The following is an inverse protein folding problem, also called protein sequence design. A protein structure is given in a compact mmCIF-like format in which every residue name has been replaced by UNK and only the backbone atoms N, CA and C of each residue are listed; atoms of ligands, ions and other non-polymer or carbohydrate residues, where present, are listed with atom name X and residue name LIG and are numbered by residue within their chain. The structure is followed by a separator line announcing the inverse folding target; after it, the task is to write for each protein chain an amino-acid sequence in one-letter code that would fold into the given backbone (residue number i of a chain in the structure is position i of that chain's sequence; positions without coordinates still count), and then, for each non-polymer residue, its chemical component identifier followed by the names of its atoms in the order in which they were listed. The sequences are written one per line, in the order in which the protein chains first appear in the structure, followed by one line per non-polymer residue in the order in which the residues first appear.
data_IF_691403571336
#
_entry.id   IF_691403571336
#
_cell.length_a   1.000
_cell.length_b   1.000
_cell.length_c   1.000
_cell.angle_alpha   90.00
_cell.angle_beta   90.00
_cell.angle_gamma   90.00
#
_symmetry.space_group_name_H-M   'P 1'
#
loop_
_entity.id
_entity.type
_entity.pdbx_description
1 polymer ?
#
# COMPACT_ATOMS: atom_id res chain seq x y z
N UNK A 1 -9.47 25.09 22.78
CA UNK A 1 -9.19 23.82 22.94
C UNK A 1 -9.34 23.56 24.14
N UNK A 2 -10.33 22.63 25.05
CA UNK A 2 -9.86 21.95 26.17
C UNK A 2 -8.93 20.54 26.66
N UNK A 3 -8.55 20.42 27.67
CA UNK A 3 -7.82 19.00 27.42
C UNK A 3 -8.21 18.58 28.81
N UNK A 4 -8.62 17.49 29.41
CA UNK A 4 -8.77 17.14 30.65
C UNK A 4 -7.87 15.87 31.05
N UNK A 5 -6.57 16.22 31.85
CA UNK A 5 -5.59 15.70 32.62
C UNK A 5 -5.29 15.93 34.23
N UNK A 6 -3.86 15.14 34.40
CA UNK A 6 -3.77 15.37 35.64
C UNK A 6 -2.39 16.35 35.23
N UNK A 7 -2.44 17.67 36.44
CA UNK A 7 -1.25 18.37 36.32
C UNK A 7 -0.79 18.57 38.17
N UNK A 8 0.74 18.71 37.85
CA UNK A 8 1.17 19.23 39.07
C UNK A 8 1.86 20.40 38.72
N UNK A 9 1.70 21.77 39.63
CA UNK A 9 2.21 23.02 39.46
C UNK A 9 3.56 23.13 40.75
N UNK A 10 4.50 22.94 39.83
CA UNK A 10 5.84 23.52 41.03
C UNK A 10 6.32 24.97 40.84
N UNK A 11 5.83 25.73 41.82
CA UNK A 11 6.78 26.95 41.98
C UNK A 11 8.24 26.56 42.05
N UNK A 12 9.13 27.31 41.39
CA UNK A 12 10.57 27.10 41.34
C UNK A 12 10.98 27.92 43.33
N UNK A 13 10.42 29.19 42.79
CA UNK A 13 10.50 29.97 44.33
C UNK A 13 9.73 29.23 45.96
N UNK A 14 9.71 28.52 45.54
CA UNK A 14 9.08 27.43 47.13
C UNK A 14 9.38 26.15 46.68
N UNK A 15 10.78 25.94 47.45
CA UNK A 15 11.96 24.62 47.76
C UNK A 15 10.90 24.35 48.87
N UNK A 16 9.98 22.92 48.54
CA UNK A 16 9.11 22.29 49.68
C UNK A 16 7.68 21.91 49.44
N UNK A 17 7.00 22.13 48.55
CA UNK A 17 5.37 21.78 48.12
C UNK A 17 5.50 20.39 48.25
N UNK A 18 4.05 19.95 48.57
CA UNK A 18 3.80 18.21 48.24
C UNK A 18 3.52 18.49 46.59
N UNK A 19 4.16 17.59 45.90
CA UNK A 19 4.04 17.24 44.56
C UNK A 19 2.75 16.35 44.24
N UNK A 20 1.32 16.79 44.58
CA UNK A 20 0.52 15.99 44.45
C UNK A 20 -0.19 16.17 43.06
N UNK A 21 -0.76 15.15 42.65
CA UNK A 21 -1.02 15.04 40.53
C UNK A 21 -2.89 15.37 41.12
N UNK A 22 -3.53 16.84 40.60
CA UNK A 22 -4.68 17.11 40.42
C UNK A 22 -5.46 17.26 39.05
N UNK A 23 -6.45 16.20 39.38
CA UNK A 23 -7.51 16.48 38.32
C UNK A 23 -7.76 17.77 37.73
N UNK A 24 -7.15 18.41 36.35
CA UNK A 24 -7.22 19.80 35.89
C UNK A 24 -7.76 19.57 34.24
N UNK A 25 -8.77 20.77 33.96
CA UNK A 25 -9.01 20.95 32.62
C UNK A 25 -8.10 22.08 32.26
N UNK A 26 -7.24 21.70 31.24
CA UNK A 26 -6.12 22.71 30.63
C UNK A 26 -7.09 23.60 29.35
N UNK A 27 -7.22 24.55 29.18
CA UNK A 27 -8.02 25.81 28.05
C UNK A 27 -7.21 26.19 27.94
N UNK A 28 -6.69 26.21 26.06
CA UNK A 28 -6.15 27.20 25.41
C UNK A 28 -7.48 28.29 24.72
N UNK A 29 -7.31 29.55 24.86
CA UNK A 29 -8.20 30.45 24.66
C UNK A 29 -7.85 32.03 24.24
N UNK A 30 -7.98 32.76 23.41
CA UNK A 30 -8.42 33.95 23.64
C UNK A 30 -8.87 34.65 24.49
N UNK A 31 -7.89 35.88 25.70
CA UNK A 31 -9.05 36.68 25.93
C UNK A 31 -10.26 37.70 25.82
N UNK A 32 -11.27 37.75 26.67
CA UNK A 32 -12.43 38.46 26.34
C UNK A 32 -12.48 39.77 26.57
N UNK A 33 -10.97 40.41 26.94
CA UNK A 33 -10.53 41.82 26.92
C UNK A 33 -10.53 42.66 25.84
N UNK A 34 -11.28 43.57 25.48
CA UNK A 34 -10.93 44.13 24.49
C UNK A 34 -10.01 45.21 24.19
N UNK A 35 -8.64 44.84 24.83
CA UNK A 35 -7.52 45.88 24.84
C UNK A 35 -6.56 44.61 24.94
N UNK A 36 -6.55 43.12 24.84
CA UNK A 36 -5.60 42.37 24.52
C UNK A 36 -5.47 41.33 24.62
N UNK A 37 -4.31 41.18 23.00
CA UNK A 37 -4.68 39.54 22.00
C UNK A 37 -3.85 38.87 22.25
N UNK A 38 -3.89 38.85 23.85
CA UNK A 38 -3.13 37.33 24.18
C UNK A 38 -3.92 36.16 24.12
N UNK A 39 -3.34 34.84 23.59
CA UNK A 39 -3.76 33.63 23.82
C UNK A 39 -3.26 33.75 25.50
N UNK A 40 -4.15 32.78 26.40
CA UNK A 40 -3.99 32.51 27.35
C UNK A 40 -4.35 30.84 27.91
N UNK A 41 -3.19 30.31 28.22
CA UNK A 41 -3.50 29.00 29.30
C UNK A 41 -4.29 29.17 30.32
N UNK A 42 -5.33 28.34 30.60
CA UNK A 42 -6.10 28.41 31.55
C UNK A 42 -5.82 27.10 32.35
N UNK A 43 -5.71 27.06 33.56
CA UNK A 43 -5.43 26.05 34.55
C UNK A 43 -6.26 25.49 35.23
N UNK A 44 -7.58 24.87 35.95
CA UNK A 44 -8.71 24.95 36.68
C UNK A 44 -8.48 23.61 36.87
N UNK A 45 -8.40 23.10 38.53
CA UNK A 45 -8.52 22.54 39.50
C UNK A 45 -9.58 21.68 40.11
N UNK A 46 -10.30 21.23 41.07
CA UNK A 46 -10.98 20.60 41.63
C UNK A 46 -11.05 21.86 42.67
N UNK A 47 -9.72 22.24 42.89
CA UNK A 47 -9.43 22.92 44.67
C UNK A 47 -9.48 24.68 43.91
N UNK A 48 -9.28 24.94 42.95
CA UNK A 48 -9.07 26.74 42.21
C UNK A 48 -10.24 26.51 40.78
N UNK A 49 -11.27 26.81 41.35
CA UNK A 49 -12.33 26.66 39.88
C UNK A 49 -12.64 28.19 39.46
N UNK A 50 -11.58 29.04 39.77
CA UNK A 50 -11.98 30.69 39.19
C UNK A 50 -10.81 30.40 38.23
N UNK A 51 -9.68 29.63 38.30
CA UNK A 51 -8.26 29.00 37.45
C UNK A 51 -7.21 29.66 37.12
N UNK A 52 -5.57 29.31 37.26
CA UNK A 52 -4.94 29.91 37.03
C UNK A 52 -4.45 29.89 35.88
N UNK A 53 -4.67 31.31 35.14
CA UNK A 53 -4.32 32.11 33.90
C UNK A 53 -2.49 31.97 33.59
N UNK A 54 -2.02 31.60 32.61
CA UNK A 54 -0.60 31.98 31.80
C UNK A 54 -0.92 32.53 30.96
N UNK A 55 -0.35 33.46 30.56
CA UNK A 55 -0.23 34.04 29.17
C UNK A 55 1.15 32.99 28.11
N UNK A 56 0.55 33.12 26.96
CA UNK A 56 1.27 32.12 26.72
C UNK A 56 2.34 32.74 25.33
N UNK A 57 2.08 34.00 24.89
CA UNK A 57 3.50 34.78 23.93
C UNK A 57 4.25 35.08 24.78
N UNK A 58 5.65 35.13 23.88
CA UNK A 58 6.47 35.75 24.77
C UNK A 58 7.14 35.46 26.67
N UNK A 59 6.49 34.15 26.87
CA UNK A 59 5.86 33.56 28.89
C UNK A 59 6.06 32.16 28.55
N UNK A 60 6.51 31.68 27.76
CA UNK A 60 7.30 30.14 27.89
C UNK A 60 8.08 29.96 28.00
N UNK A 61 9.45 29.57 28.52
CA UNK A 61 10.67 29.30 28.87
C UNK A 61 10.83 28.10 27.98
N UNK A 62 10.84 27.18 28.40
CA UNK A 62 10.94 25.59 27.32
C UNK A 62 9.36 24.78 27.78
N UNK A 63 9.47 24.00 26.95
CA UNK A 63 8.85 22.92 26.98
C UNK A 63 9.60 21.39 26.87
N UNK A 64 9.25 20.66 27.88
CA UNK A 64 10.07 18.94 28.06
C UNK A 64 9.24 18.01 27.84
N UNK A 65 9.47 17.61 26.57
CA UNK A 65 8.79 16.56 25.52
C UNK A 65 9.38 15.28 26.02
N UNK A 66 10.30 15.06 26.64
CA UNK A 66 11.42 13.68 27.10
C UNK A 66 10.48 12.43 27.52
N UNK A 67 9.85 12.37 28.00
CA UNK A 67 8.27 11.11 28.39
C UNK A 67 6.67 11.55 27.46
N UNK A 68 6.92 12.46 26.38
CA UNK A 68 5.93 12.27 25.64
C UNK A 68 4.60 10.80 25.53
N UNK A 69 5.88 9.57 24.85
CA UNK A 69 5.60 8.29 24.69
C UNK A 69 4.88 7.61 25.90
N UNK A 70 5.09 8.48 27.18
CA UNK A 70 4.76 8.17 28.60
C UNK A 70 3.34 8.50 28.85
N UNK A 71 2.88 9.77 27.77
CA UNK A 71 2.36 10.73 28.55
C UNK A 71 2.38 11.94 29.28
N UNK A 72 3.58 11.86 29.43
CA UNK A 72 4.24 13.32 30.19
C UNK A 72 4.65 14.32 29.26
N UNK A 73 4.15 15.48 30.01
CA UNK A 73 5.23 16.67 29.43
C UNK A 73 5.16 17.92 31.20
N UNK A 74 6.42 18.54 30.36
CA UNK A 74 6.39 19.54 31.39
C UNK A 74 6.46 21.11 30.93
N UNK A 75 5.70 22.19 31.22
CA UNK A 75 5.57 23.53 30.37
C UNK A 75 6.35 24.34 31.78
N UNK A 76 7.40 25.05 30.94
CA UNK A 76 7.88 25.95 32.45
C UNK A 76 7.81 27.12 31.48
N UNK A 77 6.93 28.23 32.42
CA UNK A 77 6.51 29.25 32.33
C UNK A 77 7.67 29.99 32.45
N UNK A 78 7.82 31.67 32.18
CA UNK A 78 8.51 33.07 33.18
C UNK A 78 7.73 33.93 34.12
N UNK A 79 6.45 33.86 34.02
CA UNK A 79 5.39 34.44 34.83
C UNK A 79 4.13 34.31 34.87
N UNK A 80 3.73 33.43 35.86
CA UNK A 80 4.49 33.26 37.56
C UNK A 80 5.63 32.04 37.01
N UNK A 81 6.72 32.14 37.53
CA UNK A 81 8.20 30.95 37.65
C UNK A 81 7.43 29.36 38.11
N UNK A 82 6.24 29.13 37.12
CA UNK A 82 5.79 27.75 37.65
C UNK A 82 6.66 26.64 36.70
N UNK A 83 6.50 25.28 36.88
CA UNK A 83 6.76 24.36 36.14
C UNK A 83 5.38 23.04 36.54
N UNK A 84 4.90 23.55 34.92
CA UNK A 84 3.17 22.78 35.03
C UNK A 84 3.55 21.45 34.28
N UNK A 85 3.67 20.16 35.51
CA UNK A 85 3.83 18.91 34.59
C UNK A 85 2.39 18.39 34.30
N UNK A 86 2.28 17.37 33.36
CA UNK A 86 1.25 17.36 33.05
C UNK A 86 1.10 15.82 32.74
N UNK A 87 -0.02 15.15 32.60
CA UNK A 87 -0.02 13.68 32.41
C UNK A 87 -1.63 13.58 31.49
N UNK A 88 -1.19 12.93 30.20
CA UNK A 88 -2.79 12.76 29.83
C UNK A 88 -2.33 11.40 28.51
N UNK A 89 -3.70 11.50 27.84
CA UNK A 89 -3.18 10.25 27.24
C UNK A 89 -2.66 11.36 26.03
N UNK A 90 -1.31 9.80 25.45
CA UNK A 90 -0.38 10.66 24.43
C UNK A 90 -1.13 11.09 22.71
N UNK A 91 -2.65 10.77 22.90
CA UNK A 91 -3.44 11.07 21.45
C UNK A 91 -3.66 12.66 22.35
N UNK A 92 -4.45 12.96 23.21
CA UNK A 92 -5.06 14.44 23.45
C UNK A 92 -3.80 15.72 23.82
N UNK A 93 -2.82 14.81 24.22
CA UNK A 93 -1.42 15.71 24.50
C UNK A 93 -0.49 15.62 23.59
N UNK A 94 -0.34 15.06 22.69
CA UNK A 94 0.47 15.48 21.20
C UNK A 94 -0.66 16.63 20.21
N UNK A 95 -2.17 16.39 20.51
CA UNK A 95 -3.34 17.41 19.51
C UNK A 95 -3.19 18.89 20.52
N UNK A 96 -2.81 18.89 21.74
CA UNK A 96 -2.65 19.90 22.80
C UNK A 96 -1.18 20.65 22.16
N UNK A 97 -0.58 20.57 21.68
CA UNK A 97 1.08 21.13 21.95
C UNK A 97 0.91 21.10 20.41
N UNK A 98 0.02 20.70 19.48
CA UNK A 98 0.24 21.03 18.05
C UNK A 98 -0.49 22.55 18.32
N UNK A 99 -1.64 22.02 18.85
CA UNK A 99 -2.03 23.72 18.93
C UNK A 99 -1.23 24.74 19.63
N UNK A 100 -0.43 24.28 20.89
CA UNK A 100 0.18 25.16 21.24
C UNK A 100 1.39 25.50 20.60
N UNK A 101 1.95 25.04 19.43
CA UNK A 101 2.68 25.36 18.82
C UNK A 101 1.86 26.37 17.54
N UNK A 102 1.11 26.16 17.14
CA UNK A 102 0.24 26.88 16.10
C UNK A 102 0.31 28.43 16.70
N UNK A 103 -0.17 28.66 17.51
CA UNK A 103 -0.30 29.77 18.60
C UNK A 103 0.95 30.45 18.87
N UNK A 104 2.39 29.87 19.17
CA UNK A 104 3.48 30.40 19.13
C UNK A 104 3.94 30.46 17.66
N UNK A 105 3.74 30.16 16.78
CA UNK A 105 4.00 30.20 15.18
C UNK A 105 3.22 31.41 14.55
N UNK A 106 2.00 31.61 14.80
CA UNK A 106 1.17 32.51 14.19
C UNK A 106 1.11 33.70 14.60
N UNK A 107 2.32 34.06 15.34
CA UNK A 107 1.89 35.34 15.65
C UNK A 107 2.41 36.57 14.77
N UNK A 108 3.32 36.07 14.03
CA UNK A 108 4.12 36.94 12.95
C UNK A 108 3.82 36.68 11.53
N UNK A 109 2.45 37.25 11.28
CA UNK A 109 1.95 37.02 9.63
C UNK A 109 0.85 37.99 8.94
N UNK A 110 1.59 39.51 8.74
CA UNK A 110 1.23 40.29 7.89
C UNK A 110 2.20 40.01 6.82
N UNK A 111 1.44 39.99 5.14
CA UNK A 111 2.20 40.62 3.93
C UNK A 111 3.16 40.98 3.66
N UNK A 112 3.61 40.93 3.11
CA UNK A 112 4.14 41.33 1.75
C UNK A 112 5.02 40.32 1.20
N UNK A 113 4.56 40.41 -0.46
CA UNK A 113 5.28 39.63 -1.71
C UNK A 113 6.00 39.78 -2.16
N UNK A 114 6.73 39.18 -3.16
CA UNK A 114 8.15 39.96 -3.37
C UNK A 114 8.26 40.25 -4.46
N UNK A 115 9.27 40.85 -4.26
CA UNK A 115 10.22 42.29 -5.60
C UNK A 115 11.60 41.86 -5.35
N UNK A 116 12.43 41.74 -6.85
CA UNK A 116 13.46 41.60 -6.92
C UNK A 116 14.71 42.73 -6.32
N UNK A 117 15.92 42.36 -6.16
CA UNK A 117 16.72 43.66 -5.29
C UNK A 117 17.49 44.27 -6.53
N UNK A 118 17.90 45.58 -6.28
CA UNK A 118 19.09 46.32 -6.28
C UNK A 118 19.96 47.18 -5.28
N UNK A 119 20.66 47.53 -5.46
CA UNK A 119 21.86 48.55 -4.22
C UNK A 119 21.81 49.74 -4.21
N UNK A 120 22.45 50.58 -3.02
CA UNK A 120 23.30 51.39 -2.89
C UNK A 120 23.63 51.42 -1.44
N UNK A 121 24.94 52.14 -1.31
CA UNK A 121 25.64 52.89 -0.13
C UNK A 121 25.24 53.47 1.20
N UNK A 122 25.91 53.10 1.86
CA UNK A 122 26.20 53.68 3.66
C UNK A 122 26.60 55.04 3.12
N UNK A 123 26.71 56.27 4.15
CA UNK A 123 26.62 55.61 5.95
C UNK A 123 25.68 56.95 6.79
N UNK A 124 26.06 57.12 7.60
CA UNK A 124 26.54 57.22 8.89
C UNK A 124 26.13 56.65 10.17
N UNK A 125 27.21 56.91 11.25
CA UNK A 125 26.99 56.50 12.59
C UNK A 125 28.18 57.55 13.52
N UNK A 126 27.65 57.71 15.05
CA UNK A 126 27.65 56.77 16.09
C UNK A 126 26.13 56.30 17.25
N UNK A 127 26.34 55.54 17.67
CA UNK A 127 27.27 54.90 18.77
C UNK A 127 27.27 53.94 19.31
N UNK A 128 28.57 53.32 20.45
CA UNK A 128 28.11 52.20 21.18
C UNK A 128 28.19 52.75 22.50
N UNK A 129 28.92 50.88 23.67
CA UNK A 129 28.72 50.06 23.49
C UNK A 129 27.62 48.93 23.70
N UNK A 130 27.64 47.70 24.31
CA UNK A 130 29.00 45.98 24.73
C UNK A 130 28.46 44.89 24.68
N UNK A 131 29.02 44.02 23.95
CA UNK A 131 30.60 43.34 24.24
C UNK A 131 30.86 43.02 25.08
N UNK A 132 30.87 41.83 25.77
CA UNK A 132 31.81 40.46 24.97
C UNK A 132 31.16 39.35 25.88
N UNK A 133 31.95 37.96 25.85
CA UNK A 133 32.57 37.56 25.10
C UNK A 133 32.27 36.28 24.45
N UNK A 134 32.95 35.21 23.31
CA UNK A 134 32.93 33.91 22.93
C UNK A 134 32.01 33.25 22.80
N UNK A 135 32.35 32.23 21.72
CA UNK A 135 32.91 31.92 21.23
C UNK A 135 32.59 31.40 20.17
N UNK A 136 34.28 31.25 18.97
CA UNK A 136 34.04 30.98 17.39
C UNK A 136 35.07 30.21 17.34
N UNK A 137 34.68 28.76 16.22
CA UNK A 137 35.35 27.93 15.26
C UNK A 137 34.80 26.61 15.97
N UNK A 138 34.55 25.56 15.38
CA UNK A 138 34.89 25.69 13.73
C UNK A 138 33.80 24.56 13.12
N UNK A 139 34.57 23.91 11.86
CA UNK A 139 33.77 23.05 10.74
C UNK A 139 34.29 21.88 11.56
N UNK A 140 33.07 20.66 11.96
CA UNK A 140 33.03 19.22 11.90
C UNK A 140 31.59 19.21 11.14
N UNK A 141 31.69 18.90 9.92
CA UNK A 141 29.88 17.60 9.76
C UNK A 141 29.88 16.11 10.31
N UNK A 142 29.37 15.99 11.44
CA UNK A 142 29.07 15.14 12.43
C UNK A 142 27.95 15.31 12.90
N UNK A 143 26.73 14.27 12.71
CA UNK A 143 25.58 13.83 13.51
C UNK A 143 25.02 14.57 13.89
N UNK A 144 23.44 14.34 13.80
CA UNK A 144 22.64 13.37 14.34
C UNK A 144 21.45 12.83 13.15
N UNK A 145 21.19 11.91 12.43
CA UNK A 145 19.92 10.68 12.36
C UNK A 145 20.32 10.64 13.75
N UNK A 146 18.88 10.71 14.40
CA UNK A 146 18.61 9.57 15.20
C UNK A 146 16.62 9.31 15.61
N UNK A 147 16.13 8.32 15.74
CA UNK A 147 15.62 8.37 16.75
C UNK A 147 14.07 9.32 16.49
N UNK A 148 12.92 8.94 17.62
CA UNK A 148 11.88 8.11 16.66
C UNK A 148 10.68 9.07 17.24
N UNK A 149 9.36 8.46 16.83
CA UNK A 149 7.69 8.58 17.93
C UNK A 149 6.60 9.65 16.97
N UNK A 150 6.83 10.33 15.97
CA UNK A 150 6.24 10.14 14.91
C UNK A 150 5.29 8.30 14.53
N UNK A 151 4.75 8.32 14.83
CA UNK A 151 4.00 6.47 14.51
C UNK A 151 3.35 6.63 12.85
N UNK A 152 4.04 7.07 11.98
CA UNK A 152 3.50 6.61 10.92
C UNK A 152 3.21 5.52 10.12
N UNK A 153 2.00 5.57 10.05
CA UNK A 153 1.14 4.33 9.12
C UNK A 153 1.39 4.37 8.08
N UNK A 154 1.86 5.51 7.48
CA UNK A 154 2.16 5.24 5.99
C UNK A 154 3.39 5.62 5.25
N UNK A 155 4.07 5.14 4.41
CA UNK A 155 5.67 5.62 4.22
C UNK A 155 5.60 5.81 3.19
N UNK A 156 6.23 6.52 2.42
CA UNK A 156 6.43 7.04 1.05
C UNK A 156 8.32 7.75 0.65
N UNK A 157 8.67 6.51 0.02
CA UNK A 157 10.12 6.71 -0.50
C UNK A 157 9.99 6.67 -1.97
N UNK A 158 10.46 8.42 -2.08
CA UNK A 158 10.31 9.04 -3.63
C UNK A 158 12.14 8.87 -4.21
N UNK A 159 13.41 9.24 -3.22
CA UNK A 159 14.65 8.98 -3.25
C UNK A 159 15.18 7.89 -2.72
N UNK A 160 16.21 7.53 -3.45
CA UNK A 160 16.93 6.45 -3.07
C UNK A 160 18.01 7.08 -1.42
N UNK A 161 17.95 8.32 -1.43
CA UNK A 161 18.25 8.78 -0.07
C UNK A 161 17.42 8.96 1.27
N UNK A 162 16.28 8.65 1.19
CA UNK A 162 15.17 8.57 1.71
C UNK A 162 14.98 7.16 2.31
N UNK A 163 15.67 5.88 1.95
CA UNK A 163 15.49 4.20 1.99
C UNK A 163 15.83 4.46 3.56
N UNK A 164 15.01 3.53 4.46
CA UNK A 164 15.59 3.45 5.80
C UNK A 164 16.47 2.71 6.08
N UNK A 165 17.62 2.68 6.47
CA UNK A 165 19.07 2.10 6.45
C UNK A 165 18.69 1.73 8.11
N UNK A 166 17.64 1.76 8.88
CA UNK A 166 17.21 1.36 9.81
C UNK A 166 16.07 0.39 10.34
N UNK A 167 15.81 -0.09 8.80
CA UNK A 167 14.34 -0.69 8.92
C UNK A 167 12.64 0.19 8.88
N UNK A 168 12.46 -0.72 8.28
CA UNK A 168 10.71 -0.12 8.45
C UNK A 168 9.97 -0.16 9.87
N UNK A 169 9.27 0.75 10.06
CA UNK A 169 8.32 0.49 11.47
C UNK A 169 6.96 -0.57 11.05
N UNK A 170 7.50 -1.63 12.61
CA UNK A 170 6.41 -2.87 12.62
C UNK A 170 5.03 -2.21 12.85
N UNK A 171 4.53 -1.26 12.78
CA UNK A 171 3.11 -0.70 12.87
C UNK A 171 2.64 0.08 11.50
N UNK A 172 3.40 -0.08 10.85
CA UNK A 172 3.24 0.18 9.08
C UNK A 172 1.99 -0.72 8.52
N UNK A 173 1.16 0.41 7.47
CA UNK A 173 0.10 -0.52 6.93
C UNK A 173 0.02 -0.10 5.62
N UNK A 174 0.43 0.86 5.18
CA UNK A 174 0.90 1.49 3.78
C UNK A 174 2.41 1.65 3.52
N UNK A 175 3.30 0.82 2.40
CA UNK A 175 4.71 1.50 2.22
C UNK A 175 4.33 1.52 0.45
N UNK A 176 4.97 2.86 0.14
CA UNK A 176 5.34 3.14 -1.39
C UNK A 176 6.43 3.48 -1.37
N UNK A 177 7.36 2.76 -2.47
CA UNK A 177 8.57 3.03 -2.62
C UNK A 177 8.91 3.03 -4.48
N UNK A 178 9.06 4.75 -5.04
CA UNK A 178 8.77 4.17 -6.35
C UNK A 178 10.01 4.90 -6.83
N UNK A 179 10.48 5.21 -7.90
CA UNK A 179 11.18 5.15 -8.88
C UNK A 179 12.88 5.70 -7.96
N UNK A 180 12.92 4.47 -7.13
CA UNK A 180 14.51 4.15 -6.48
C UNK A 180 15.39 3.50 -7.10
N UNK A 181 15.02 3.14 -8.35
CA UNK A 181 15.42 1.68 -9.20
C UNK A 181 15.73 0.87 -8.62
N UNK A 182 15.01 0.18 -7.95
CA UNK A 182 14.96 -1.24 -6.50
C UNK A 182 15.31 -2.22 -7.51
N UNK A 183 16.63 -2.84 -7.51
CA UNK A 183 16.26 -3.99 -8.16
C UNK A 183 15.81 -5.34 -7.80
N UNK A 184 16.53 -5.43 -6.57
CA UNK A 184 15.85 -6.03 -5.60
C UNK A 184 15.10 -5.61 -4.68
N UNK A 185 13.75 -6.97 -4.10
CA UNK A 185 12.90 -6.77 -3.13
C UNK A 185 13.60 -6.90 -1.77
N UNK A 186 13.26 -6.02 -0.66
CA UNK A 186 14.19 -5.99 0.43
C UNK A 186 13.20 -6.61 1.27
N UNK A 187 14.18 -7.78 1.94
CA UNK A 187 13.34 -9.22 3.01
C UNK A 187 12.87 -8.03 4.22
N UNK A 188 13.38 -6.77 4.36
CA UNK A 188 12.89 -6.15 5.83
C UNK A 188 11.29 -5.85 5.88
N UNK A 189 10.52 -6.02 4.57
CA UNK A 189 9.74 -5.55 4.40
C UNK A 189 8.40 -7.03 4.57
N UNK A 190 9.06 -8.10 4.45
CA UNK A 190 8.75 -9.25 4.74
C UNK A 190 7.73 -9.62 6.24
N UNK A 191 8.55 -8.63 7.28
CA UNK A 191 8.60 -8.29 8.68
C UNK A 191 7.23 -7.28 9.09
N UNK A 192 6.91 -6.71 8.35
CA UNK A 192 5.45 -5.95 8.44
C UNK A 192 4.37 -6.56 8.57
N UNK A 193 3.40 -7.35 9.36
CA UNK A 193 2.70 -8.14 9.76
C UNK A 193 1.21 -7.04 9.80
N UNK A 194 1.72 -6.08 9.65
CA UNK A 194 0.29 -4.92 9.88
C UNK A 194 0.29 -4.27 8.33
N UNK A 195 0.98 -4.64 7.14
CA UNK A 195 1.13 -4.29 6.15
C UNK A 195 -0.07 -4.27 5.43
N UNK A 196 -0.70 -3.41 4.75
CA UNK A 196 -2.27 -3.87 3.84
C UNK A 196 -1.65 -3.19 2.25
N UNK A 197 -1.17 -2.41 2.11
CA UNK A 197 -0.71 -1.65 0.61
C UNK A 197 0.41 -1.94 0.70
N UNK A 198 0.99 -2.14 -0.41
CA UNK A 198 2.49 -2.25 -0.83
C UNK A 198 2.52 -1.46 -2.25
N UNK A 199 3.29 -0.19 -2.43
CA UNK A 199 3.80 -0.04 -3.96
C UNK A 199 5.15 -0.26 -3.95
N UNK A 200 5.90 -0.69 -4.79
CA UNK A 200 6.95 -0.79 -5.30
C UNK A 200 6.90 -0.62 -7.09
N UNK A 201 6.29 0.56 -7.57
CA UNK A 201 5.74 0.71 -8.85
C UNK A 201 7.53 1.49 -9.33
N UNK A 202 7.82 1.60 -10.39
CA UNK A 202 8.70 2.46 -11.34
C UNK A 202 10.01 1.98 -11.00
N UNK A 203 10.57 0.73 -11.02
CA UNK A 203 11.72 0.10 -10.30
C UNK A 203 12.36 -0.81 -10.86
N UNK A 204 13.23 -1.68 -10.71
CA UNK A 204 14.06 -2.48 -11.51
C UNK A 204 13.40 -4.05 -11.38
N UNK A 205 12.70 -4.59 -10.53
CA UNK A 205 12.37 -5.79 -9.94
C UNK A 205 12.42 -6.82 -10.86
N UNK A 206 13.08 -7.40 -10.55
CA UNK A 206 13.21 -8.80 -11.54
C UNK A 206 12.08 -9.81 -10.70
N UNK A 207 12.47 -10.00 -9.46
CA UNK A 207 11.62 -11.37 -8.96
C UNK A 207 11.14 -10.91 -7.62
N UNK A 208 10.28 -11.60 -6.76
CA UNK A 208 9.77 -11.40 -5.57
C UNK A 208 9.86 -12.97 -4.97
N UNK A 209 10.23 -12.56 -3.58
CA UNK A 209 10.79 -13.68 -2.51
C UNK A 209 9.19 -14.28 -2.45
N UNK A 210 8.77 -15.79 -2.43
CA UNK A 210 7.95 -16.90 -1.98
C UNK A 210 7.36 -16.45 -0.72
N UNK A 211 8.18 -16.18 0.15
CA UNK A 211 7.84 -15.54 1.55
C UNK A 211 6.76 -14.03 1.10
N UNK A 212 6.52 -13.54 0.36
CA UNK A 212 5.78 -12.25 0.44
C UNK A 212 4.09 -12.71 0.14
N UNK A 213 3.86 -14.05 -0.06
CA UNK A 213 2.89 -14.54 -0.08
C UNK A 213 2.43 -14.66 1.68
N UNK A 214 3.04 -14.85 2.75
CA UNK A 214 2.71 -15.17 3.80
C UNK A 214 2.24 -13.87 4.45
N UNK A 215 2.34 -12.66 4.04
CA UNK A 215 1.77 -11.42 4.19
C UNK A 215 0.13 -11.52 3.79
N UNK A 216 -0.18 -10.81 4.11
CA UNK A 216 -1.56 -10.06 4.32
C UNK A 216 -2.17 -8.86 3.87
N UNK A 217 -1.28 -8.75 2.48
CA UNK A 217 -1.50 -7.57 1.69
C UNK A 217 -3.18 -7.57 1.01
N UNK A 218 -3.80 -6.09 0.95
CA UNK A 218 -5.14 -6.35 0.11
C UNK A 218 -4.94 -5.01 -1.09
N UNK A 219 -3.80 -4.26 -1.49
CA UNK A 219 -3.38 -3.89 -2.15
C UNK A 219 -1.48 -4.15 -3.07
N UNK A 220 -1.43 -4.51 -4.18
CA UNK A 220 -0.18 -4.30 -4.49
C UNK A 220 0.13 -3.97 -5.56
N UNK A 221 0.77 -2.93 -5.85
CA UNK A 221 1.57 -1.91 -7.20
C UNK A 221 2.62 -2.46 -7.53
N UNK A 222 3.17 -3.13 -8.49
CA UNK A 222 4.30 -3.71 -8.57
C UNK A 222 4.27 -3.32 -10.89
N UNK A 223 3.39 -2.17 -10.75
CA UNK A 223 4.41 -1.40 -11.97
C UNK A 223 5.12 -0.93 -13.15
N UNK A 224 5.77 -0.82 -13.63
CA UNK A 224 6.66 -0.72 -14.44
C UNK A 224 7.86 -1.13 -13.59
N UNK A 225 8.07 -2.17 -13.85
CA UNK A 225 9.17 -3.48 -12.93
C UNK A 225 9.85 -3.60 -14.41
N UNK A 226 10.56 -5.39 -13.92
CA UNK A 226 10.87 -6.01 -15.08
C UNK A 226 10.51 -7.28 -14.98
N UNK A 227 9.42 -7.67 -14.26
CA UNK A 227 9.43 -9.05 -13.85
C UNK A 227 8.65 -10.41 -14.92
N UNK A 228 9.36 -9.78 -15.90
CA UNK A 228 9.05 -11.02 -17.46
C UNK A 228 9.90 -12.62 -17.15
N UNK A 229 10.74 -12.47 -16.28
CA UNK A 229 11.42 -13.84 -15.32
C UNK A 229 10.89 -14.46 -14.37
N UNK A 230 9.89 -13.15 -13.47
CA UNK A 230 9.55 -13.63 -11.96
C UNK A 230 8.79 -14.83 -12.09
N UNK A 231 8.98 -15.55 -10.67
CA UNK A 231 8.77 -16.69 -10.18
C UNK A 231 7.35 -16.40 -9.59
N UNK A 232 6.06 -16.94 -10.07
CA UNK A 232 4.55 -16.32 -9.43
C UNK A 232 4.45 -17.25 -8.01
N UNK A 233 5.45 -17.81 -7.29
CA UNK A 233 5.49 -19.15 -6.29
C UNK A 233 4.21 -18.24 -4.54
N UNK A 234 4.71 -16.99 -4.90
CA UNK A 234 4.40 -16.67 -3.61
C UNK A 234 2.53 -16.36 -3.97
N UNK A 235 2.04 -16.43 -5.02
CA UNK A 235 0.37 -16.23 -5.08
C UNK A 235 0.19 -17.70 -4.37
N UNK A 236 0.85 -18.99 -4.38
CA UNK A 236 0.29 -20.34 -4.24
C UNK A 236 0.25 -20.06 -2.55
N UNK A 237 0.37 -19.36 -1.65
CA UNK A 237 0.60 -18.85 -0.58
C UNK A 237 -1.10 -18.94 0.01
N UNK A 238 -1.30 -19.32 1.29
CA UNK A 238 -2.89 -19.36 1.81
C UNK A 238 -3.21 -17.91 1.91
N UNK A 239 -2.08 -16.91 2.66
CA UNK A 239 -2.73 -15.77 3.27
C UNK A 239 -2.68 -14.88 2.56
N UNK A 240 -1.74 -14.13 1.21
CA UNK A 240 -2.28 -13.90 0.02
C UNK A 240 -3.37 -13.82 -0.69
N UNK A 241 -3.61 -15.10 -0.65
CA UNK A 241 -5.24 -15.72 -1.66
C UNK A 241 -6.14 -15.31 -1.05
N UNK A 242 -6.24 -15.33 -0.08
CA UNK A 242 -7.40 -14.98 1.35
C UNK A 242 -7.63 -13.12 1.59
N UNK A 243 -6.52 -12.36 1.12
CA UNK A 243 -6.58 -11.32 1.65
C UNK A 243 -6.21 -10.19 0.11
N UNK A 244 -5.95 -10.12 -1.06
CA UNK A 244 -5.42 -9.95 -2.08
C UNK A 244 -6.60 -9.18 -2.88
N UNK A 245 -6.80 -8.30 -2.97
CA UNK A 245 -8.19 -7.05 -3.47
C UNK A 245 -7.88 -6.36 -4.73
N UNK A 246 -7.18 -5.63 -4.92
CA UNK A 246 -6.31 -5.54 -5.92
C UNK A 246 -4.37 -5.87 -6.48
N UNK A 247 -4.74 -5.86 -7.49
CA UNK A 247 -3.18 -6.23 -8.03
C UNK A 247 -2.84 -5.37 -9.48
N UNK A 248 -1.89 -4.87 -9.16
CA UNK A 248 -1.38 -4.08 -10.37
C UNK A 248 0.27 -4.84 -11.11
N UNK A 249 0.14 -4.80 -12.54
CA UNK A 249 1.16 -5.90 -12.85
C UNK A 249 1.85 -5.20 -14.31
N UNK A 250 0.81 -3.73 -14.17
CA UNK A 250 1.27 -3.09 -15.84
C UNK A 250 2.62 -2.89 -16.16
N UNK A 251 3.26 -2.48 -17.18
CA UNK A 251 4.32 -2.20 -18.13
C UNK A 251 5.58 -2.84 -17.46
N UNK A 252 5.32 -4.28 -17.51
CA UNK A 252 6.33 -5.34 -17.00
C UNK A 252 7.23 -6.58 -18.23
N UNK A 253 6.64 -6.25 -19.18
CA UNK A 253 6.58 -6.98 -20.57
C UNK A 253 6.62 -8.25 -20.20
N UNK A 254 5.22 -8.39 -19.96
CA UNK A 254 5.22 -10.07 -19.84
C UNK A 254 4.51 -11.00 -20.65
N UNK A 255 5.30 -12.07 -21.01
CA UNK A 255 4.83 -12.61 -22.39
C UNK A 255 3.75 -13.34 -21.87
N UNK A 256 3.14 -13.77 -20.93
CA UNK A 256 2.05 -14.18 -20.36
C UNK A 256 1.56 -14.20 -19.41
N UNK A 257 0.40 -13.98 -18.89
CA UNK A 257 -0.24 -13.88 -17.36
C UNK A 257 -0.11 -15.16 -16.49
N UNK A 258 0.89 -14.76 -15.64
CA UNK A 258 0.93 -15.84 -14.82
C UNK A 258 -0.19 -16.53 -14.11
N UNK A 259 -0.15 -18.08 -14.45
CA UNK A 259 -1.58 -18.70 -14.08
C UNK A 259 -1.79 -19.10 -13.24
N UNK A 260 -0.47 -18.61 -12.17
CA UNK A 260 -1.01 -18.61 -10.27
C UNK A 260 -1.62 -17.86 -10.03
N UNK A 261 -2.16 -16.73 -10.35
CA UNK A 261 -3.03 -15.66 -10.79
C UNK A 261 -4.51 -16.34 -10.11
N UNK A 262 -4.89 -17.48 -10.81
CA UNK A 262 -5.95 -17.83 -10.53
C UNK A 262 -6.65 -18.31 -8.92
N UNK A 263 -5.26 -17.86 -8.08
CA UNK A 263 -5.11 -18.36 -7.09
C UNK A 263 -5.95 -17.21 -5.97
N UNK A 264 -6.03 -16.08 -6.20
CA UNK A 264 -6.21 -14.84 -5.79
C UNK A 264 -7.51 -15.06 -5.61
N UNK A 265 -8.16 -15.65 -4.86
CA UNK A 265 -9.83 -15.48 -4.69
C UNK A 265 -10.70 -14.13 -4.47
N UNK A 266 -9.77 -13.40 -3.34
CA UNK A 266 -10.40 -12.35 -3.00
C UNK A 266 -10.17 -11.53 -4.10
N UNK A 267 -9.56 -11.41 -5.38
CA UNK A 267 -9.29 -10.30 -5.99
C UNK A 267 -10.41 -9.96 -6.60
N UNK A 268 -10.56 -8.59 -6.49
CA UNK A 268 -11.87 -7.62 -7.17
C UNK A 268 -11.04 -6.72 -8.59
N UNK A 269 -9.74 -6.36 -8.30
CA UNK A 269 -9.07 -5.86 -9.56
C UNK A 269 -8.12 -6.07 -10.25
N UNK A 270 -7.55 -6.36 -11.15
CA UNK A 270 -6.61 -6.94 -12.21
C UNK A 270 -6.09 -6.30 -13.18
N UNK A 271 -4.79 -5.64 -13.11
CA UNK A 271 -4.44 -4.58 -14.08
C UNK A 271 -3.14 -5.25 -14.26
N UNK A 272 -3.40 -5.16 -15.94
CA UNK A 272 -1.80 -5.89 -16.74
C UNK A 272 -1.65 -4.68 -17.67
N UNK A 273 -1.74 -4.14 -17.63
CA UNK A 273 -1.76 -3.02 -19.00
C UNK A 273 -0.09 -2.95 -19.55
N UNK A 274 -0.04 -2.99 -21.15
CA UNK A 274 1.32 -2.87 -21.47
C UNK A 274 2.53 -3.56 -21.41
N UNK A 275 1.93 -4.76 -21.50
CA UNK A 275 2.96 -6.10 -21.46
C UNK A 275 2.83 -6.87 -23.03
N UNK A 276 3.26 -7.88 -23.00
CA UNK A 276 3.64 -8.88 -24.17
C UNK A 276 2.08 -10.27 -24.14
N UNK A 277 1.43 -9.76 -23.30
CA UNK A 277 0.44 -11.49 -22.41
C UNK A 277 0.05 -11.68 -24.21
N UNK A 278 -0.32 -12.88 -24.67
CA UNK A 278 -0.42 -13.01 -25.79
C UNK A 278 -2.01 -14.00 -25.38
N UNK A 279 -2.19 -14.69 -24.24
CA UNK A 279 -3.04 -15.30 -23.90
C UNK A 279 -3.15 -15.54 -22.38
N UNK A 280 -4.77 -16.03 -22.00
CA UNK A 280 -4.92 -15.73 -20.70
C UNK A 280 -5.35 -17.24 -20.28
N UNK A 281 -5.10 -17.83 -18.95
CA UNK A 281 -5.29 -18.76 -18.52
C UNK A 281 -7.15 -19.32 -18.14
N UNK A 282 -7.35 -20.14 -19.53
CA UNK A 282 -8.72 -20.75 -19.32
C UNK A 282 -9.22 -21.43 -17.47
N UNK A 283 -8.41 -21.11 -16.36
CA UNK A 283 -9.33 -20.89 -15.12
C UNK A 283 -9.34 -19.77 -14.66
N UNK A 284 -9.08 -18.75 -15.48
CA UNK A 284 -9.48 -17.45 -15.16
C UNK A 284 -11.02 -17.38 -14.31
N UNK A 285 -11.85 -17.92 -14.99
CA UNK A 285 -13.07 -18.15 -14.66
C UNK A 285 -13.22 -18.28 -13.27
N UNK A 286 -12.20 -18.56 -12.17
CA UNK A 286 -12.94 -19.40 -10.41
C UNK A 286 -12.17 -18.06 -9.89
N UNK A 287 -11.95 -16.89 -10.57
CA UNK A 287 -11.78 -15.52 -9.45
C UNK A 287 -13.38 -14.79 -9.80
N UNK A 288 -14.08 -15.46 -8.97
CA UNK A 288 -15.52 -15.26 -8.94
C UNK A 288 -15.78 -13.55 -8.02
N UNK A 289 -14.89 -13.39 -7.49
CA UNK A 289 -14.81 -11.70 -7.07
C UNK A 289 -14.08 -11.02 -8.19
N UNK A 290 -13.97 -11.38 -8.82
CA UNK A 290 -12.86 -10.04 -10.20
C UNK A 290 -13.98 -9.26 -10.23
N UNK A 291 -13.72 -8.20 -11.07
CA UNK A 291 -14.90 -7.07 -11.51
C UNK A 291 -14.11 -6.15 -12.54
N UNK A 292 -13.05 -6.17 -11.99
CA UNK A 292 -12.03 -4.92 -13.30
C UNK A 292 -11.11 -5.55 -13.24
N UNK A 293 -11.16 -5.84 -14.85
CA UNK A 293 -10.07 -6.66 -15.62
C UNK A 293 -9.20 -5.91 -16.74
N UNK A 294 -8.28 -5.12 -16.50
CA UNK A 294 -7.62 -4.33 -17.63
C UNK A 294 -6.36 -4.88 -17.92
N UNK A 295 -6.93 -5.34 -19.42
CA UNK A 295 -5.71 -5.77 -20.51
C UNK A 295 -5.33 -5.30 -21.61
N UNK A 296 -5.81 -3.70 -21.67
CA UNK A 296 -5.15 -2.87 -23.04
C UNK A 296 -3.03 -2.86 -23.58
N UNK A 297 -3.36 -2.70 -24.05
CA UNK A 297 -1.82 -2.75 -24.52
C UNK A 297 -0.99 -3.94 -24.57
N UNK A 298 -1.41 -4.88 -25.46
CA UNK A 298 -1.17 -5.96 -25.26
C UNK A 298 -1.47 -6.77 -26.30
N UNK A 299 -0.87 -8.01 -26.76
CA UNK A 299 -0.23 -9.24 -27.70
C UNK A 299 -1.50 -9.96 -27.83
N UNK A 300 -2.72 -9.70 -27.01
CA UNK A 300 -4.11 -11.02 -26.76
C UNK A 300 -4.50 -10.96 -28.20
N UNK A 301 -4.58 -12.50 -28.80
CA UNK A 301 -5.11 -12.90 -29.99
C UNK A 301 -6.55 -13.19 -29.82
N UNK A 302 -7.10 -14.53 -28.73
CA UNK A 302 -7.95 -14.51 -28.45
C UNK A 302 -8.18 -14.60 -26.58
N UNK A 303 -9.56 -14.55 -26.14
CA UNK A 303 -10.00 -14.99 -24.75
C UNK A 303 -10.49 -16.58 -24.68
N UNK A 304 -10.55 -16.50 -23.31
CA UNK A 304 -11.03 -18.25 -23.21
C UNK A 304 -12.34 -18.03 -23.12
N UNK A 305 -13.43 -18.88 -23.56
CA UNK A 305 -14.82 -19.26 -23.73
C UNK A 305 -15.46 -19.26 -22.50
N UNK A 306 -14.87 -19.43 -21.33
CA UNK A 306 -14.65 -19.49 -19.91
C UNK A 306 -15.02 -17.79 -19.37
N UNK A 307 -14.44 -17.37 -19.99
CA UNK A 307 -14.44 -15.90 -19.86
C UNK A 307 -15.98 -15.36 -19.53
N UNK A 308 -17.08 -15.77 -20.69
CA UNK A 308 -18.38 -15.44 -20.84
C UNK A 308 -18.87 -16.21 -19.29
N UNK A 309 -18.45 -16.95 -18.26
CA UNK A 309 -19.07 -17.11 -16.95
C UNK A 309 -18.77 -15.86 -15.76
N UNK A 310 -17.64 -15.37 -16.44
CA UNK A 310 -17.76 -14.28 -15.11
C UNK A 310 -18.76 -13.29 -15.27
N UNK A 311 -18.51 -12.48 -14.16
CA UNK A 311 -19.37 -11.17 -13.96
C UNK A 311 -18.24 -10.05 -13.71
N UNK A 312 -18.19 -9.16 -14.85
CA UNK A 312 -17.09 -8.34 -14.95
C UNK A 312 -17.56 -7.10 -15.01
N UNK A 313 -17.66 -6.05 -14.21
CA UNK A 313 -17.68 -4.70 -14.13
C UNK A 313 -17.51 -4.05 -15.33
N UNK A 314 -16.12 -4.03 -15.41
CA UNK A 314 -15.26 -3.62 -16.78
C UNK A 314 -14.05 -4.70 -17.05
N UNK A 315 -14.30 -4.75 -18.70
CA UNK A 315 -13.53 -5.68 -18.90
C UNK A 315 -12.65 -4.64 -20.22
N UNK A 316 -11.09 -4.13 -19.93
CA UNK A 316 -10.43 -3.61 -20.93
C UNK A 316 -9.25 -4.33 -21.92
N UNK A 317 -9.79 -4.30 -23.26
CA UNK A 317 -9.04 -5.20 -24.15
C UNK A 317 -8.79 -4.25 -25.70
N UNK A 318 -8.50 -2.77 -24.84
CA UNK A 318 -8.47 -1.48 -26.14
C UNK A 318 -6.49 -2.34 -26.57
N UNK A 319 -6.07 -1.78 -27.69
CA UNK A 319 -4.75 -1.75 -27.68
C UNK A 319 -4.17 -3.53 -28.22
N UNK A 320 -4.76 -4.19 -28.36
CA UNK A 320 -4.56 -5.65 -28.48
C UNK A 320 -4.73 -5.78 -29.93
N UNK A 321 -4.01 -7.08 -30.02
CA UNK A 321 -4.08 -8.05 -31.46
C UNK A 321 -5.17 -8.98 -32.03
N UNK A 322 -6.50 -8.67 -31.23
CA UNK A 322 -7.42 -9.51 -31.94
C UNK A 322 -8.57 -9.52 -33.41
N UNK A 323 -7.00 -9.93 -34.31
CA UNK A 323 -7.52 -9.88 -35.45
C UNK A 323 -7.35 -11.65 -35.74
N UNK A 324 -8.37 -11.93 -36.99
CA UNK A 324 -8.48 -13.47 -37.54
C UNK A 324 -7.71 -13.91 -38.08
N UNK A 325 -7.00 -14.88 -36.91
CA UNK A 325 -6.55 -16.23 -38.41
C UNK A 325 -7.11 -17.05 -37.90
N UNK A 326 -7.45 -18.21 -38.18
CA UNK A 326 -7.94 -19.54 -37.80
C UNK A 326 -7.21 -20.54 -37.74
N UNK A 327 -6.51 -20.40 -38.44
CA UNK A 327 -5.42 -21.50 -39.52
C UNK A 327 -4.72 -21.94 -38.31
N UNK A 328 -3.82 -21.43 -37.23
CA UNK A 328 -3.56 -22.07 -36.16
C UNK A 328 -3.73 -22.15 -34.61
N UNK A 329 -4.30 -23.07 -34.17
CA UNK A 329 -4.00 -23.33 -32.66
C UNK A 329 -2.95 -23.40 -32.32
N UNK A 330 -2.27 -21.97 -31.85
CA UNK A 330 -0.22 -22.37 -31.06
C UNK A 330 -1.24 -22.92 -30.01
N UNK A 331 -0.43 -24.66 -29.74
CA UNK A 331 -0.94 -25.04 -28.44
C UNK A 331 -0.44 -24.44 -27.24
N UNK A 332 -1.42 -24.75 -26.45
CA UNK A 332 -1.32 -23.91 -24.95
C UNK A 332 -0.91 -24.82 -23.84
N UNK A 333 0.20 -25.28 -24.11
CA UNK A 333 1.10 -25.65 -23.34
C UNK A 333 2.26 -24.05 -22.79
N UNK A 334 1.84 -23.55 -21.91
CA UNK A 334 3.40 -22.79 -21.59
C UNK A 334 4.40 -23.41 -21.72
N UNK A 335 5.03 -22.75 -21.77
CA UNK A 335 6.71 -23.08 -22.26
C UNK A 335 7.98 -24.41 -21.34
N UNK A 336 7.40 -25.49 -21.25
CA UNK A 336 8.04 -26.52 -20.44
C UNK A 336 8.18 -27.47 -22.17
N UNK A 337 9.53 -27.92 -21.95
CA UNK A 337 10.86 -27.91 -23.26
C UNK A 337 9.72 -28.60 -24.16
N UNK A 338 10.31 -28.61 -25.43
CA UNK A 338 9.79 -29.36 -26.59
C UNK A 338 9.82 -30.99 -26.47
N UNK A 339 8.95 -31.67 -26.41
CA UNK A 339 8.66 -32.86 -27.49
C UNK A 339 6.94 -33.42 -27.28
N UNK A 340 6.65 -32.69 -28.22
CA UNK A 340 5.28 -33.79 -28.82
C UNK A 340 5.25 -35.25 -28.97
N UNK A 341 5.19 -36.72 -28.51
CA UNK A 341 4.05 -37.47 -28.80
C UNK A 341 4.45 -38.25 -28.13
N UNK A 342 3.16 -39.34 -28.03
CA UNK A 342 2.93 -40.78 -27.26
C UNK A 342 3.42 -40.36 -25.78
N UNK A 343 3.45 -39.48 -24.62
CA UNK A 343 3.94 -40.25 -23.79
C UNK A 343 2.49 -40.72 -22.61
N UNK A 344 2.27 -41.56 -22.02
CA UNK A 344 1.34 -41.95 -21.58
C UNK A 344 0.02 -40.70 -20.42
N UNK A 345 -1.00 -40.50 -20.25
CA UNK A 345 -0.98 -40.00 -19.69
C UNK A 345 -0.53 -40.20 -18.28
N UNK A 346 0.02 -38.71 -17.46
CA UNK A 346 1.03 -38.38 -16.22
C UNK A 346 0.01 -39.55 -15.17
N UNK A 347 0.32 -39.91 -14.17
CA UNK A 347 0.01 -40.42 -13.21
C UNK A 347 -0.85 -39.53 -12.46
N UNK A 348 -0.29 -38.54 -12.39
CA UNK A 348 -1.41 -37.32 -11.86
C UNK A 348 -2.54 -37.12 -12.18
N UNK A 349 -2.44 -36.78 -13.84
CA UNK A 349 -3.74 -36.57 -14.78
C UNK A 349 -5.02 -38.06 -14.61
N UNK A 350 -4.13 -39.38 -14.86
CA UNK A 350 -4.80 -40.38 -14.15
C UNK A 350 -5.33 -40.29 -12.93
N UNK A 351 -5.31 -39.84 -11.26
CA UNK A 351 -5.45 -39.44 -10.51
C UNK A 351 -6.06 -38.47 -10.59
N UNK A 352 -6.14 -37.66 -11.06
CA UNK A 352 -7.60 -36.34 -11.43
C UNK A 352 -8.55 -37.35 -12.07
N UNK A 353 -8.39 -37.61 -13.28
CA UNK A 353 -9.40 -38.00 -13.98
C UNK A 353 -10.16 -39.46 -12.92
N UNK A 354 -9.64 -40.09 -11.48
CA UNK A 354 -10.20 -40.94 -10.91
C UNK A 354 -10.49 -40.10 -10.06
N UNK A 355 -10.46 -38.89 -9.14
CA UNK A 355 -10.84 -37.81 -8.32
C UNK A 355 -12.68 -37.64 -8.76
N UNK A 356 -12.43 -37.44 -10.37
CA UNK A 356 -13.86 -36.64 -11.09
C UNK A 356 -14.46 -38.04 -11.19
N UNK A 357 -14.16 -39.31 -11.66
CA UNK A 357 -14.74 -40.28 -11.83
C UNK A 357 -15.68 -41.47 -10.83
N UNK A 358 -14.93 -40.72 -9.95
CA UNK A 358 -14.83 -41.24 -8.00
C UNK A 358 -16.29 -40.23 -7.05
N UNK A 359 -16.03 -39.10 -7.95
CA UNK A 359 -16.73 -38.06 -7.21
C UNK A 359 -16.12 -37.66 -6.20
N UNK A 360 -14.88 -37.50 -5.49
CA UNK A 360 -14.01 -37.53 -4.45
C UNK A 360 -14.34 -35.28 -4.34
N UNK A 361 -14.82 -35.57 -2.90
CA UNK A 361 -14.76 -33.48 -2.46
C UNK A 361 -13.32 -33.22 -2.27
N UNK A 362 -12.65 -32.82 -3.74
CA UNK A 362 -11.52 -31.58 -4.38
C UNK A 362 -11.85 -30.61 -3.50
N UNK A 363 -12.88 -29.92 -2.48
CA UNK A 363 -12.86 -28.35 -2.07
C UNK A 363 -11.93 -28.38 -0.90
N UNK A 364 -11.86 -29.15 -0.13
CA UNK A 364 -11.04 -29.49 1.59
C UNK A 364 -10.16 -29.39 1.24
N UNK A 365 -8.75 -28.80 1.88
CA UNK A 365 -7.80 -29.06 1.78
C UNK A 365 -7.39 -30.01 2.83
N UNK A 366 -5.98 -31.58 2.08
CA UNK A 366 -5.58 -32.42 2.53
C UNK A 366 -6.01 -33.58 2.49
N UNK A 367 -7.88 -33.61 2.02
CA UNK A 367 -8.03 -35.14 1.07
C UNK A 367 -7.05 -35.89 0.01
N UNK A 368 -6.81 -35.15 -1.06
CA UNK A 368 -5.86 -35.29 -2.63
C UNK A 368 -4.47 -35.00 -2.37
N UNK A 369 -3.73 -35.11 -2.74
CA UNK A 369 -2.17 -34.26 -2.89
C UNK A 369 -2.57 -33.15 -3.80
N UNK A 370 -1.47 -32.15 -3.56
CA UNK A 370 -1.77 -30.42 -3.97
C UNK A 370 -1.56 -30.48 -5.75
N UNK A 371 -0.42 -31.30 -5.95
CA UNK A 371 -0.25 -31.72 -7.58
C UNK A 371 -1.43 -31.79 -8.12
N UNK A 372 -2.53 -32.88 -7.89
CA UNK A 372 -3.47 -33.34 -8.43
C UNK A 372 -4.84 -32.21 -7.97
N UNK A 373 -5.43 -32.02 -7.33
CA UNK A 373 -5.72 -30.62 -6.32
C UNK A 373 -5.62 -29.62 -7.75
N UNK A 374 -4.03 -28.93 -8.35
CA UNK A 374 -3.54 -28.33 -8.78
C UNK A 374 -3.93 -28.24 -10.42
N UNK A 375 -3.71 -29.45 -10.90
CA UNK A 375 -4.31 -30.16 -11.72
C UNK A 375 -5.50 -29.91 -12.25
N UNK A 376 -6.64 -30.79 -11.29
CA UNK A 376 -7.42 -29.80 -11.20
C UNK A 376 -8.68 -28.31 -11.48
N UNK A 377 -7.95 -27.80 -11.12
CA UNK A 377 -7.85 -26.33 -10.86
C UNK A 377 -8.00 -25.84 -12.27
N UNK A 378 -6.78 -26.38 -12.79
CA UNK A 378 -6.14 -25.55 -14.02
C UNK A 378 -6.70 -26.27 -15.03
N UNK A 379 -7.39 -27.40 -15.15
CA UNK A 379 -7.95 -27.81 -16.15
C UNK A 379 -9.08 -27.23 -16.83
N UNK A 380 -9.12 -26.81 -18.26
CA UNK A 380 -9.87 -25.88 -19.42
C UNK A 380 -11.51 -26.81 -19.40
N UNK A 381 -12.34 -26.00 -19.26
CA UNK A 381 -14.13 -27.32 -18.88
C UNK A 381 -14.40 -26.98 -20.17
N UNK A 382 -14.71 -28.02 -20.49
CA UNK A 382 -15.92 -28.55 -21.85
C UNK A 382 -16.59 -27.99 -22.11
N UNK A 383 -17.65 -28.03 -23.01
CA UNK A 383 -18.73 -27.08 -22.96
C UNK A 383 -19.85 -27.96 -22.38
N UNK A 384 -19.40 -29.55 -22.23
CA UNK A 384 -19.74 -30.73 -21.55
C UNK A 384 -20.07 -30.40 -20.15
N UNK A 385 -19.67 -29.55 -19.39
CA UNK A 385 -18.87 -29.68 -17.86
C UNK A 385 -17.39 -30.35 -17.35
N UNK A 386 -17.42 -31.21 -18.06
CA UNK A 386 -16.09 -32.02 -17.75
C UNK A 386 -14.55 -31.26 -17.99
N UNK A 387 -13.76 -31.01 -17.49
CA UNK A 387 -12.31 -30.90 -16.86
C UNK A 387 -11.66 -31.45 -18.35
N UNK A 388 -10.81 -30.88 -19.20
CA UNK A 388 -10.03 -31.17 -20.44
C UNK A 388 -8.41 -31.57 -19.88
N UNK A 389 -8.11 -32.76 -20.05
CA UNK A 389 -6.57 -32.41 -19.67
C UNK A 389 -5.96 -33.13 -21.06
N UNK A 390 -4.53 -33.66 -20.81
CA UNK A 390 -4.20 -33.75 -22.32
C UNK A 390 -4.90 -34.03 -23.72
N UNK A 391 -5.25 -35.27 -23.59
CA UNK A 391 -6.65 -35.49 -24.85
C UNK A 391 -7.70 -34.32 -24.88
N UNK A 392 -7.49 -33.04 -25.64
CA UNK A 392 -8.54 -32.13 -25.95
C UNK A 392 -8.29 -31.69 -27.26
N UNK A 393 -9.65 -31.16 -27.60
CA UNK A 393 -10.02 -30.87 -29.45
C UNK A 393 -9.86 -29.22 -28.86
N UNK A 394 -9.08 -28.64 -29.53
CA UNK A 394 -9.44 -27.12 -29.53
C UNK A 394 -9.87 -26.11 -31.24
N UNK A 395 -10.84 -25.17 -30.97
CA UNK A 395 -10.98 -24.53 -31.69
C UNK A 395 -11.52 -23.08 -31.39
N UNK A 396 -11.05 -22.06 -32.51
CA UNK A 396 -11.47 -20.67 -32.03
C UNK A 396 -12.73 -20.17 -32.77
N UNK A 397 -13.60 -19.75 -32.19
CA UNK A 397 -15.01 -19.24 -32.53
C UNK A 397 -15.19 -17.85 -31.81
N UNK A 398 -16.42 -17.65 -32.38
CA UNK A 398 -16.71 -16.14 -31.98
C UNK A 398 -17.22 -15.50 -30.70
N UNK A 399 -17.24 -15.16 -29.90
CA UNK A 399 -17.49 -14.68 -29.16
C UNK A 399 -18.76 -14.01 -29.05
N UNK A 400 -20.28 -14.68 -28.91
CA UNK A 400 -21.31 -14.43 -28.96
C UNK A 400 -22.20 -13.55 -27.73
N UNK A 401 -21.89 -13.81 -26.38
CA UNK A 401 -22.11 -13.09 -25.37
C UNK A 401 -20.78 -12.71 -24.44
N UNK A 402 -20.52 -11.64 -23.64
CA UNK A 402 -19.68 -11.80 -22.47
C UNK A 402 -20.83 -10.81 -21.26
N UNK A 403 -20.65 -11.44 -20.18
CA UNK A 403 -21.63 -10.75 -19.04
C UNK A 403 -20.50 -9.39 -18.34
N UNK A 404 -20.41 -8.35 -19.04
CA UNK A 404 -19.76 -7.59 -18.39
C UNK A 404 -20.45 -6.34 -19.14
N UNK A 405 -20.52 -5.45 -17.98
CA UNK A 405 -21.21 -4.14 -17.47
C UNK A 405 -20.36 -2.82 -18.82
N UNK A 406 -19.00 -2.81 -19.13
CA UNK A 406 -18.38 -2.12 -19.38
C UNK A 406 -17.25 -2.93 -20.16
N UNK A 407 -17.67 -2.78 -21.82
CA UNK A 407 -16.84 -3.79 -22.62
C UNK A 407 -15.74 -2.72 -23.49
N UNK A 408 -14.26 -2.58 -23.22
CA UNK A 408 -13.68 -1.74 -23.96
C UNK A 408 -12.70 -2.55 -25.21
N UNK A 409 -12.82 -2.22 -26.47
CA UNK A 409 -12.55 -2.66 -27.78
C UNK A 409 -11.89 -2.15 -28.43
N UNK A 410 -10.76 -1.76 -29.79
CA UNK A 410 -10.54 -1.34 -30.44
C UNK A 410 -11.40 -0.99 -31.47
N UNK A 411 -11.69 -0.03 -32.16
CA UNK A 411 -12.70 -0.03 -33.74
C UNK A 411 -12.42 -1.26 -34.71
N UNK A 412 -13.35 -2.13 -35.04
CA UNK A 412 -13.65 -3.03 -36.33
C UNK A 412 -12.96 -4.60 -36.02
N UNK A 413 -12.13 -4.78 -34.47
CA UNK A 413 -12.10 -5.41 -33.84
C UNK A 413 -13.21 -6.78 -33.77
N UNK A 414 -12.99 -7.99 -33.74
CA UNK A 414 -14.11 -9.36 -33.23
C UNK A 414 -13.45 -9.85 -31.93
N UNK A 415 -13.89 -9.74 -31.10
CA UNK A 415 -13.75 -10.58 -30.31
C UNK A 415 -13.79 -12.10 -29.98
N UNK A 416 -12.70 -13.17 -30.50
CA UNK A 416 -12.47 -14.74 -30.68
C UNK A 416 -12.83 -15.30 -29.18
N UNK A 417 -13.27 -16.30 -28.87
CA UNK A 417 -12.86 -17.34 -27.95
C UNK A 417 -12.13 -18.47 -28.45
N UNK A 418 -11.06 -18.43 -27.79
CA UNK A 418 -10.92 -19.95 -27.39
C UNK A 418 -11.30 -21.11 -26.63
N UNK A 419 -11.33 -21.90 -27.27
CA UNK A 419 -12.73 -23.46 -26.60
C UNK A 419 -11.72 -24.84 -26.83
N UNK A 420 -12.19 -25.73 -25.77
CA UNK A 420 -11.71 -26.51 -25.18
C UNK A 420 -12.75 -27.83 -25.41
N UNK A 421 -12.58 -28.84 -25.92
CA UNK A 421 -13.27 -29.87 -25.93
C UNK A 421 -13.13 -30.98 -25.38
N UNK A 422 -13.10 -32.27 -24.46
CA UNK A 422 -12.79 -33.38 -24.19
C UNK A 422 -12.96 -34.57 -25.19
N UNK A 423 -13.29 -34.08 -26.68
CA UNK A 423 -13.72 -34.98 -27.57
C UNK A 423 -14.20 -34.48 -28.57
N UNK A 424 -13.74 -34.86 -29.92
CA UNK A 424 -14.87 -34.27 -31.27
C UNK A 424 -16.48 -34.55 -30.84
N UNK A 425 -16.80 -35.66 -30.36
CA UNK A 425 -18.43 -35.79 -30.02
C UNK A 425 -18.77 -34.35 -29.43
N UNK A 426 -17.93 -33.69 -28.83
CA UNK A 426 -18.68 -32.31 -28.00
C UNK A 426 -18.30 -31.39 -28.93
N UNK A 427 -16.72 -31.02 -29.69
CA UNK A 427 -17.04 -30.36 -30.57
C UNK A 427 -17.92 -30.15 -31.88
N UNK A 428 -18.30 -31.07 -32.28
CA UNK A 428 -19.25 -31.16 -33.45
C UNK A 428 -20.51 -31.43 -33.02
N UNK A 429 -21.23 -30.90 -31.85
CA UNK A 429 -22.50 -30.87 -31.08
C UNK A 429 -22.72 -29.33 -31.35
N UNK A 430 -21.73 -28.11 -31.53
CA UNK A 430 -21.55 -26.77 -31.38
C UNK A 430 -20.92 -26.35 -32.52
N UNK A 431 -20.70 -26.74 -34.02
CA UNK A 431 -20.71 -26.42 -34.96
C UNK A 431 -21.87 -26.32 -36.00
#
# INVERSE_FOLDING_TARGET
MKLICETCTINRNVTGGKRAFLKTILAIGKGSERKSDGTKIMLITSSNKSGTQYNVLKNISKIFTRFLDEGKVTISFITPEHDVQIKSDKVQLTAFLKVLKLVLTGGSAQTTEPSQPQSTTNPFSPSAPLRLPCLTVGKKKSSILDSPSVLSTKCVITNRKDYPTKGFSRLLVSLQISDIKLSRFDSQILLLQKLRSLNLSKNCIRSLPRALGQMRLCELDLSSNSLTEARWDWLLEPNIQSSLQQLNISDNGLPFLPVNVIHARELVTLTAENNHIRKLPFALWTMNRLRILSLAKNQIDAVPETLARMRLDRLDLSENALYCNVATVPDLRLPSSETQHRQPSSMFELAARTVLHRKIPYTFPGLIPFTVLEILRRAPICSCGQPCFESKVFLRTKVITLKCSYLVLNANQQLMADCVYCSEKCSRKLC
#
